data_IF_522965615367
#
_entry.id   IF_522965615367
#
_cell.length_a   1.000
_cell.length_b   1.000
_cell.length_c   1.000
_cell.angle_alpha   90.00
_cell.angle_beta   90.00
_cell.angle_gamma   90.00
#
_symmetry.space_group_name_H-M   'P 1'
#
loop_
_entity.id
_entity.type
_entity.pdbx_description
1 polymer ?
#
# COMPACT_ATOMS: atom_id res chain seq x y z
N UNK A 1 -33.29 48.69 -69.08
CA UNK A 1 -32.02 48.27 -69.70
C UNK A 1 -31.67 47.80 -68.05
N UNK A 2 -31.60 46.89 -67.61
CA UNK A 2 -31.92 46.17 -66.25
C UNK A 2 -30.27 45.05 -66.34
N UNK A 3 -29.63 45.54 -66.32
CA UNK A 3 -28.32 44.21 -65.86
C UNK A 3 -28.66 43.54 -64.68
N UNK A 4 -28.61 42.14 -64.84
CA UNK A 4 -28.68 41.45 -63.88
C UNK A 4 -27.39 41.34 -62.93
N UNK A 5 -27.00 42.27 -61.62
CA UNK A 5 -25.74 42.35 -61.37
C UNK A 5 -26.41 41.44 -59.58
N UNK A 6 -26.01 40.45 -59.74
CA UNK A 6 -25.14 40.23 -58.66
C UNK A 6 -25.43 38.29 -58.05
N UNK A 7 -26.55 37.71 -59.05
CA UNK A 7 -26.62 36.16 -58.81
C UNK A 7 -25.15 35.26 -58.41
N UNK A 8 -24.19 35.54 -58.62
CA UNK A 8 -22.73 34.89 -58.44
C UNK A 8 -22.06 35.11 -56.69
N UNK A 9 -22.56 36.73 -56.84
CA UNK A 9 -21.96 37.43 -55.04
C UNK A 9 -22.54 36.37 -53.98
N UNK A 10 -23.97 36.38 -54.43
CA UNK A 10 -24.83 35.36 -53.05
C UNK A 10 -24.49 33.62 -52.81
N UNK A 11 -23.98 33.08 -54.52
CA UNK A 11 -23.32 31.84 -54.38
C UNK A 11 -21.59 31.44 -53.82
N UNK A 12 -21.02 32.97 -53.81
CA UNK A 12 -19.93 32.82 -53.09
C UNK A 12 -19.78 32.72 -51.80
N UNK A 13 -21.09 33.61 -50.77
CA UNK A 13 -21.41 33.81 -49.63
C UNK A 13 -21.56 32.61 -49.03
N UNK A 14 -22.50 31.83 -49.92
CA UNK A 14 -23.31 30.45 -49.52
C UNK A 14 -22.44 29.33 -49.12
N UNK A 15 -21.25 29.51 -49.87
CA UNK A 15 -20.35 28.37 -49.16
C UNK A 15 -18.81 28.37 -48.23
N UNK A 16 -19.06 29.51 -47.58
CA UNK A 16 -17.98 29.94 -46.57
C UNK A 16 -18.54 29.50 -45.25
N UNK A 17 -20.03 28.63 -45.24
CA UNK A 17 -20.69 28.22 -44.16
C UNK A 17 -20.61 26.46 -43.93
N UNK A 18 -19.86 25.95 -44.40
CA UNK A 18 -19.66 24.75 -44.41
C UNK A 18 -18.01 24.18 -43.84
N UNK A 19 -17.20 25.27 -43.87
CA UNK A 19 -15.76 24.95 -42.53
C UNK A 19 -16.08 24.46 -41.38
N UNK A 20 -16.90 23.34 -41.03
CA UNK A 20 -17.14 23.38 -39.85
C UNK A 20 -15.79 22.84 -38.96
N UNK A 21 -15.68 23.09 -37.81
CA UNK A 21 -14.55 22.65 -36.32
C UNK A 21 -14.33 21.49 -36.77
N UNK A 22 -13.00 20.53 -37.21
CA UNK A 22 -12.79 19.24 -36.62
C UNK A 22 -12.24 19.24 -34.80
N UNK A 23 -13.17 19.58 -34.37
CA UNK A 23 -12.64 18.94 -32.80
C UNK A 23 -11.51 17.34 -33.15
N UNK A 24 -10.75 17.98 -32.45
CA UNK A 24 -9.55 16.79 -32.51
C UNK A 24 -10.09 15.53 -31.61
N UNK A 25 -10.22 14.13 -31.78
CA UNK A 25 -10.70 13.31 -31.44
C UNK A 25 -9.92 13.02 -30.08
N UNK A 26 -10.95 13.64 -28.64
CA UNK A 26 -10.66 13.78 -27.18
C UNK A 26 -10.26 12.10 -27.02
N UNK A 27 -8.54 11.74 -26.84
CA UNK A 27 -8.68 10.18 -26.75
C UNK A 27 -9.12 9.46 -25.03
N UNK A 28 -10.15 8.87 -25.95
CA UNK A 28 -11.26 8.00 -24.54
C UNK A 28 -9.89 7.61 -23.37
N UNK A 29 -10.31 8.06 -21.78
CA UNK A 29 -9.58 8.28 -20.89
C UNK A 29 -9.04 6.86 -20.52
N UNK A 30 -8.09 6.37 -20.31
CA UNK A 30 -7.63 4.69 -20.34
C UNK A 30 -8.44 4.29 -19.19
N UNK A 31 -8.84 3.57 -19.37
CA UNK A 31 -9.52 2.27 -19.16
C UNK A 31 -8.65 1.61 -17.86
N UNK A 32 -8.54 1.83 -16.44
CA UNK A 32 -8.13 0.90 -15.73
C UNK A 32 -8.98 -0.25 -15.69
N UNK A 33 -7.89 -1.28 -15.13
CA UNK A 33 -8.96 -2.97 -14.73
C UNK A 33 -9.78 -2.66 -14.10
N UNK A 34 -11.28 -3.08 -13.66
CA UNK A 34 -11.49 -2.97 -12.66
C UNK A 34 -11.49 -4.20 -11.71
N UNK A 35 -11.04 -4.07 -10.40
CA UNK A 35 -9.99 -5.16 -9.63
C UNK A 35 -11.67 -5.58 -8.71
N UNK A 36 -11.59 -6.60 -8.98
CA UNK A 36 -12.55 -7.12 -7.75
C UNK A 36 -12.73 -7.36 -6.65
N UNK A 37 -12.76 -6.82 -5.55
CA UNK A 37 -12.04 -6.69 -4.68
C UNK A 37 -12.96 -8.07 -3.36
N UNK A 38 -12.37 -8.61 -2.84
CA UNK A 38 -12.65 -9.92 -1.82
C UNK A 38 -13.29 -8.89 -0.44
N UNK A 39 -14.20 -9.62 -0.15
CA UNK A 39 -15.26 -9.11 1.27
C UNK A 39 -13.61 -9.40 2.76
N UNK A 40 -13.84 -8.35 3.34
CA UNK A 40 -13.11 -8.08 4.51
C UNK A 40 -13.76 -9.76 5.67
N UNK A 41 -12.87 -10.66 5.42
CA UNK A 41 -13.53 -12.07 6.26
C UNK A 41 -11.55 -12.29 6.77
N UNK A 42 -11.67 -12.61 7.87
CA UNK A 42 -10.40 -12.68 8.46
C UNK A 42 -10.09 -13.93 9.79
N UNK A 43 -9.14 -14.61 9.39
CA UNK A 43 -9.27 -15.64 10.30
C UNK A 43 -7.87 -15.28 11.47
N UNK A 44 -7.80 -16.06 12.73
CA UNK A 44 -7.07 -16.31 13.60
C UNK A 44 -5.55 -16.78 13.00
N UNK A 45 -4.56 -16.47 13.05
CA UNK A 45 -3.38 -17.39 13.37
C UNK A 45 -2.52 -17.16 14.16
N UNK A 46 -2.49 -18.20 14.92
CA UNK A 46 -1.24 -17.92 16.25
C UNK A 46 -0.22 -18.49 15.31
N UNK A 47 0.62 -17.68 15.16
CA UNK A 47 2.84 -18.11 14.76
C UNK A 47 3.29 -18.32 15.69
N UNK A 48 3.96 -19.60 15.78
CA UNK A 48 4.72 -20.14 16.34
C UNK A 48 6.03 -19.71 17.03
N UNK A 49 6.01 -18.27 17.27
CA UNK A 49 6.84 -17.44 17.65
C UNK A 49 6.29 -16.58 18.60
N UNK A 50 5.31 -16.69 19.16
CA UNK A 50 4.63 -16.32 20.23
C UNK A 50 3.86 -14.92 19.88
N UNK A 51 3.39 -15.17 19.17
CA UNK A 51 2.16 -14.00 18.58
C UNK A 51 1.11 -14.51 17.83
N UNK A 52 -0.16 -13.68 17.90
CA UNK A 52 -1.31 -14.58 17.62
C UNK A 52 -1.66 -13.14 16.63
N UNK A 53 -2.80 -13.27 15.46
CA UNK A 53 -3.15 -12.03 14.90
C UNK A 53 -4.30 -12.65 13.70
N UNK A 54 -5.21 -11.42 13.41
CA UNK A 54 -6.00 -11.99 12.14
C UNK A 54 -5.22 -11.77 11.08
N UNK A 55 -5.60 -12.78 9.94
CA UNK A 55 -5.01 -12.21 8.71
C UNK A 55 -6.56 -12.46 7.44
N UNK A 56 -6.45 -12.04 6.57
CA UNK A 56 -7.45 -12.32 5.48
C UNK A 56 -7.71 -13.52 5.32
N UNK A 57 -8.52 -14.40 4.77
CA UNK A 57 -9.10 -15.82 4.66
C UNK A 57 -8.25 -15.81 3.06
N UNK A 58 -7.97 -14.75 2.02
CA UNK A 58 -7.31 -14.91 0.84
C UNK A 58 -5.67 -14.28 1.35
N UNK A 59 -5.36 -14.62 2.24
CA UNK A 59 -3.94 -14.83 2.58
C UNK A 59 -3.27 -15.89 2.90
N UNK A 60 -1.94 -16.04 2.71
CA UNK A 60 -1.29 -16.96 2.85
C UNK A 60 0.21 -16.57 4.24
N UNK A 61 0.18 -17.21 5.36
CA UNK A 61 1.27 -17.54 5.88
C UNK A 61 2.19 -18.12 5.59
N UNK A 62 3.75 -17.32 5.22
CA UNK A 62 4.92 -17.93 4.56
C UNK A 62 5.73 -17.97 5.50
N UNK A 63 6.43 -18.95 6.03
CA UNK A 63 7.31 -19.06 7.20
C UNK A 63 8.74 -19.03 7.13
N UNK A 64 9.44 -18.25 7.35
CA UNK A 64 11.14 -18.86 6.64
C UNK A 64 11.80 -19.21 7.96
N UNK A 65 12.31 -20.33 7.35
CA UNK A 65 12.87 -21.29 8.60
C UNK A 65 14.50 -20.93 7.64
N UNK A 66 15.59 -20.34 8.76
CA UNK A 66 17.27 -20.65 8.83
C UNK A 66 16.91 -21.25 9.35
N UNK A 67 18.49 -21.55 8.86
CA UNK A 67 19.32 -23.36 9.18
C UNK A 67 20.02 -22.69 10.36
N UNK A 68 20.68 -21.89 10.88
CA UNK A 68 20.87 -21.21 12.30
C UNK A 68 19.55 -20.63 12.61
N UNK A 69 19.27 -20.81 14.09
CA UNK A 69 18.70 -19.80 14.51
C UNK A 69 18.81 -18.65 15.34
N UNK A 70 19.06 -17.54 14.81
CA UNK A 70 19.06 -16.36 15.18
C UNK A 70 17.62 -16.62 16.68
N UNK A 71 18.02 -17.12 17.64
CA UNK A 71 16.92 -17.31 18.22
C UNK A 71 15.75 -16.75 18.76
N UNK A 72 16.32 -15.17 18.06
CA UNK A 72 15.51 -14.27 18.95
C UNK A 72 15.11 -13.37 17.92
N UNK A 73 15.20 -13.96 16.71
CA UNK A 73 14.30 -13.73 15.14
C UNK A 73 13.23 -14.39 14.74
N UNK A 74 12.18 -13.86 14.19
CA UNK A 74 11.57 -14.80 13.69
C UNK A 74 10.88 -13.97 12.31
N UNK A 75 11.18 -14.65 11.37
CA UNK A 75 10.64 -13.79 9.38
C UNK A 75 9.31 -14.81 9.82
N UNK A 76 8.37 -14.25 8.82
CA UNK A 76 7.29 -14.78 8.18
C UNK A 76 6.97 -13.38 7.58
N UNK A 77 6.35 -14.22 6.18
CA UNK A 77 5.51 -12.99 5.55
C UNK A 77 3.57 -13.57 5.08
N UNK A 78 3.45 -12.38 5.37
CA UNK A 78 1.93 -12.27 5.00
C UNK A 78 1.23 -11.80 3.23
N UNK A 79 1.62 -12.86 2.66
CA UNK A 79 1.21 -13.02 1.56
C UNK A 79 -0.06 -13.28 0.75
N UNK A 80 -0.25 -12.16 -0.34
CA UNK A 80 -1.81 -12.21 -0.62
C UNK A 80 -1.60 -12.34 -2.20
N UNK A 81 -1.85 -13.38 -2.80
CA UNK A 81 -1.44 -13.23 -4.15
C UNK A 81 -2.32 -12.98 -5.19
N UNK A 82 -3.36 -12.81 -4.94
CA UNK A 82 -4.69 -11.95 -5.41
C UNK A 82 -4.08 -10.87 -5.97
N UNK A 83 -3.45 -9.89 -5.10
CA UNK A 83 -2.82 -8.76 -5.34
C UNK A 83 -1.41 -8.78 -5.73
N UNK A 84 -0.80 -9.46 -5.90
CA UNK A 84 0.18 -9.61 -5.71
C UNK A 84 1.40 -8.79 -4.82
N UNK A 85 0.94 -9.13 -3.74
CA UNK A 85 1.72 -8.49 -2.69
C UNK A 85 1.98 -9.46 -1.25
N UNK A 86 2.64 -8.64 -1.08
CA UNK A 86 3.47 -9.27 0.19
C UNK A 86 3.65 -8.09 1.82
N UNK A 87 3.25 -8.64 3.06
CA UNK A 87 3.78 -7.85 3.66
C UNK A 87 5.08 -8.89 4.49
N UNK A 88 6.52 -8.40 4.37
CA UNK A 88 7.72 -9.18 5.15
C UNK A 88 7.22 -8.40 6.67
N UNK A 89 7.10 -9.67 7.99
CA UNK A 89 7.28 -9.74 8.89
C UNK A 89 8.27 -10.02 9.31
N UNK A 90 8.92 -9.03 10.32
CA UNK A 90 10.14 -9.13 11.23
C UNK A 90 9.77 -9.38 12.86
N UNK A 91 9.39 -10.08 13.18
CA UNK A 91 9.47 -10.03 15.17
C UNK A 91 11.00 -10.32 15.53
N UNK A 92 11.04 -9.52 16.43
CA UNK A 92 12.46 -9.60 17.57
C UNK A 92 12.49 -9.65 18.66
N UNK A 93 12.95 -10.04 19.85
CA UNK A 93 13.09 -10.28 20.74
C UNK A 93 13.69 -9.10 21.51
N UNK A 94 13.20 -8.47 22.12
CA UNK A 94 13.92 -7.18 23.07
C UNK A 94 14.52 -7.14 24.40
N UNK A 95 15.75 -7.22 24.08
CA UNK A 95 16.55 -7.46 25.35
C UNK A 95 16.18 -6.44 26.38
N UNK A 96 17.12 -5.18 25.90
CA UNK A 96 17.17 -4.16 26.70
C UNK A 96 16.47 -2.90 26.11
N UNK A 97 16.89 -1.59 26.80
CA UNK A 97 16.23 -0.10 26.41
C UNK A 97 17.13 0.09 24.73
N UNK A 98 18.34 0.37 25.31
CA UNK A 98 19.07 0.39 24.23
C UNK A 98 18.89 -0.46 23.06
N UNK A 99 18.89 -1.05 23.00
CA UNK A 99 17.76 -2.22 21.99
C UNK A 99 16.68 -2.02 21.14
N UNK A 100 15.88 -1.42 22.17
CA UNK A 100 14.51 -0.73 21.81
C UNK A 100 14.75 0.73 21.44
N UNK A 101 15.53 1.15 21.43
CA UNK A 101 15.59 3.03 21.36
C UNK A 101 16.51 2.15 19.34
N UNK A 102 17.08 1.60 20.09
CA UNK A 102 17.96 1.19 18.44
C UNK A 102 17.10 0.81 17.41
N UNK A 103 16.34 -0.16 17.62
CA UNK A 103 15.04 -1.22 16.65
C UNK A 103 13.96 0.09 15.63
N UNK A 104 13.54 0.73 16.89
CA UNK A 104 12.85 1.94 16.68
C UNK A 104 13.28 2.94 15.54
N UNK A 105 14.71 3.39 15.79
CA UNK A 105 15.45 4.13 14.69
C UNK A 105 15.63 3.42 13.69
N UNK A 106 16.24 2.55 13.77
CA UNK A 106 16.18 1.78 12.54
C UNK A 106 14.88 1.88 11.64
N UNK A 107 13.59 1.16 12.26
CA UNK A 107 12.36 1.31 11.64
C UNK A 107 11.98 2.66 11.29
N UNK A 108 12.70 3.52 11.83
CA UNK A 108 12.38 5.10 11.18
C UNK A 108 13.56 5.43 9.85
N UNK A 109 14.60 4.73 9.98
CA UNK A 109 15.41 5.38 8.79
C UNK A 109 15.02 4.46 8.06
N UNK A 110 15.29 3.28 7.88
CA UNK A 110 14.04 2.50 6.58
C UNK A 110 13.25 2.75 5.85
N UNK A 111 12.30 3.59 6.63
CA UNK A 111 11.14 4.24 6.25
C UNK A 111 11.67 5.94 5.22
N UNK A 112 12.80 6.22 5.98
CA UNK A 112 13.27 7.28 5.06
C UNK A 112 14.22 7.37 3.87
N UNK A 113 15.08 5.72 4.17
CA UNK A 113 15.90 5.31 2.88
C UNK A 113 14.82 5.08 1.58
N UNK A 114 13.55 5.27 2.16
CA UNK A 114 12.55 4.70 0.94
C UNK A 114 12.12 6.28 0.23
N UNK A 115 12.56 7.46 1.41
CA UNK A 115 11.65 8.95 1.13
C UNK A 115 12.57 9.57 0.09
N UNK A 116 13.77 9.30 -0.81
CA UNK A 116 14.20 9.98 -2.23
C UNK A 116 13.16 9.72 -2.89
N UNK A 117 12.10 8.40 -2.95
CA UNK A 117 11.37 8.29 -4.29
C UNK A 117 9.80 8.64 -3.71
N UNK A 118 9.68 9.09 -2.57
CA UNK A 118 8.02 9.33 -1.75
C UNK A 118 7.94 10.43 -2.26
N UNK A 119 6.45 11.17 -2.79
CA UNK A 119 5.93 12.21 -2.64
C UNK A 119 5.55 13.17 -1.04
N UNK A 120 5.69 12.17 -0.27
CA UNK A 120 5.18 12.40 0.80
C UNK A 120 5.08 11.32 1.90
N UNK A 121 5.69 11.18 3.11
CA UNK A 121 5.22 10.18 4.33
C UNK A 121 4.22 10.59 5.51
N UNK A 122 3.03 9.94 5.52
CA UNK A 122 1.56 10.11 6.64
C UNK A 122 2.01 8.77 7.78
N UNK A 123 2.33 9.71 8.84
CA UNK A 123 2.50 8.81 9.95
C UNK A 123 1.44 9.01 11.29
N UNK A 124 1.07 7.66 11.67
CA UNK A 124 -0.20 7.27 12.26
C UNK A 124 0.95 6.97 13.71
N UNK A 125 0.48 7.36 14.89
CA UNK A 125 0.78 6.28 16.22
C UNK A 125 -0.61 5.57 16.12
N UNK A 126 -0.35 4.23 17.15
CA UNK A 126 -1.31 3.63 17.65
C UNK A 126 -1.00 3.16 18.78
N UNK A 127 -1.89 3.03 20.18
CA UNK A 127 -1.69 2.77 21.69
C UNK A 127 -2.58 1.64 21.74
N UNK A 128 -2.63 0.43 22.40
CA UNK A 128 -3.72 -0.55 22.93
C UNK A 128 -3.21 -0.78 23.76
N UNK A 129 -3.63 -0.06 24.54
CA UNK A 129 -3.01 -0.28 26.54
C UNK A 129 -3.52 -1.55 27.04
N UNK A 130 -4.44 -2.08 26.22
CA UNK A 130 -5.36 -3.70 27.32
C UNK A 130 -4.58 -4.63 26.87
N UNK A 131 -3.83 -4.54 25.86
CA UNK A 131 -2.99 -5.52 24.39
C UNK A 131 -1.93 -5.18 24.77
N UNK A 132 -1.11 -4.10 25.63
CA UNK A 132 0.13 -3.27 24.92
C UNK A 132 0.78 -4.10 23.85
N UNK A 133 -0.26 -2.98 22.80
CA UNK A 133 0.45 -2.89 21.33
C UNK A 133 0.56 -1.57 21.15
N UNK A 134 1.78 -0.62 20.79
CA UNK A 134 2.00 0.36 21.00
C UNK A 134 3.02 0.40 19.45
N UNK A 135 2.67 1.96 18.52
CA UNK A 135 4.08 1.61 17.53
C UNK A 135 3.20 3.03 16.57
N UNK A 136 4.05 2.46 15.51
CA UNK A 136 3.84 3.33 14.05
C UNK A 136 3.63 2.94 13.07
N UNK A 137 2.46 3.62 12.53
CA UNK A 137 2.08 2.97 10.77
C UNK A 137 2.76 4.16 10.02
N UNK A 138 3.74 3.93 8.77
CA UNK A 138 3.98 4.62 7.54
C UNK A 138 3.10 4.76 6.42
N UNK A 139 2.89 5.40 5.82
CA UNK A 139 2.09 4.92 4.23
C UNK A 139 2.72 6.16 3.75
N UNK A 140 3.65 6.08 2.70
CA UNK A 140 4.27 6.33 1.88
C UNK A 140 3.64 6.69 0.52
N UNK A 141 3.64 8.05 0.20
CA UNK A 141 2.83 8.12 -1.08
C UNK A 141 3.65 7.86 -2.46
N UNK A 142 3.18 8.11 -3.78
CA UNK A 142 3.74 7.81 -4.85
C UNK A 142 4.41 6.56 -4.97
N UNK A 143 5.27 6.70 -6.46
CA UNK A 143 5.77 5.40 -6.75
C UNK A 143 7.15 4.73 -6.05
N UNK A 144 6.33 4.32 -4.73
CA UNK A 144 7.90 3.60 -3.81
C UNK A 144 7.37 2.52 -3.77
N UNK A 145 8.21 1.68 -3.56
CA UNK A 145 8.25 -0.09 -3.75
C UNK A 145 7.65 -0.52 -2.26
N UNK A 146 7.63 0.34 -1.51
CA UNK A 146 7.03 -0.13 0.03
C UNK A 146 6.40 0.99 0.55
N UNK A 147 4.79 1.05 -0.23
CA UNK A 147 3.65 2.07 0.38
C UNK A 147 3.22 2.24 1.83
N UNK A 148 3.76 0.68 2.27
CA UNK A 148 3.05 0.84 4.20
C UNK A 148 3.68 -0.15 4.54
N UNK A 149 4.42 0.92 5.82
CA UNK A 149 5.36 0.03 7.14
C UNK A 149 4.52 0.51 8.33
N UNK A 150 5.19 -0.56 9.24
CA UNK A 150 5.18 0.02 10.69
C UNK A 150 5.75 -1.27 11.63
N UNK A 151 5.94 -0.88 13.34
CA UNK A 151 6.65 -1.60 13.94
C UNK A 151 5.25 -1.34 14.89
N UNK A 152 4.88 -2.46 16.07
CA UNK A 152 4.47 -2.39 17.04
C UNK A 152 5.05 -3.35 17.75
N UNK A 153 4.87 -2.77 19.18
CA UNK A 153 5.59 -3.30 20.35
C UNK A 153 4.74 -3.56 21.68
N UNK A 154 5.51 -4.07 22.62
CA UNK A 154 4.98 -4.12 24.20
C UNK A 154 5.83 -3.07 24.92
N UNK A 155 6.68 -2.55 23.92
CA UNK A 155 8.43 -1.96 24.87
C UNK A 155 9.32 -2.46 25.38
N UNK A 156 8.72 -3.96 25.98
CA UNK A 156 9.40 -4.20 26.94
C UNK A 156 10.52 -5.93 26.19
N UNK A 157 9.15 -6.37 25.60
CA UNK A 157 10.09 -8.21 24.72
C UNK A 157 10.04 -8.34 23.57
N UNK A 158 8.55 -7.51 23.08
CA UNK A 158 8.43 -7.94 21.21
C UNK A 158 8.83 -6.87 20.55
N UNK A 159 8.84 -6.93 19.37
CA UNK A 159 9.24 -5.98 18.76
C UNK A 159 8.73 -6.31 16.99
N UNK A 160 7.97 -6.10 16.56
CA UNK A 160 7.37 -6.51 15.22
C UNK A 160 6.99 -5.71 14.38
N UNK A 161 8.08 -5.92 13.31
CA UNK A 161 8.25 -4.62 11.81
C UNK A 161 7.32 -5.30 11.11
N UNK A 162 6.71 -4.28 10.32
CA UNK A 162 6.07 -4.93 8.81
C UNK A 162 6.39 -4.24 7.27
N UNK A 163 6.75 -4.38 6.64
CA UNK A 163 6.79 -4.05 5.28
C UNK A 163 6.42 -4.38 3.76
N UNK A 164 5.11 -3.64 3.25
CA UNK A 164 4.17 -3.97 2.49
C UNK A 164 5.19 -3.93 0.81
N UNK A 165 5.35 -4.83 0.07
CA UNK A 165 5.94 -4.86 -0.89
C UNK A 165 4.81 -5.49 -1.85
N UNK A 166 4.61 -4.59 -3.33
CA UNK A 166 4.00 -5.60 -4.54
C UNK A 166 5.11 -6.08 -5.91
N UNK A 167 4.57 -7.51 -6.29
CA UNK A 167 5.72 -8.33 -7.13
C UNK A 167 5.74 -7.40 -8.32
N UNK A 168 5.63 -6.28 -8.69
CA UNK A 168 5.13 -5.34 -9.96
C UNK A 168 5.57 -3.91 -9.63
N UNK A 169 6.07 -3.55 -10.90
CA UNK A 169 6.18 -1.69 -10.52
C UNK A 169 5.86 -1.09 -10.21
N UNK A 170 6.07 0.01 -9.21
CA UNK A 170 4.98 0.66 -8.76
C UNK A 170 4.15 1.93 -9.93
N UNK A 171 2.67 1.88 -9.57
CA UNK A 171 2.03 2.30 -10.87
C UNK A 171 1.38 3.26 -9.49
N UNK A 172 1.20 3.90 -9.18
CA UNK A 172 0.22 4.34 -7.77
C UNK A 172 -1.56 4.60 -8.44
N UNK A 173 -1.66 4.73 -9.76
CA UNK A 173 -2.88 4.87 -9.83
C UNK A 173 -3.81 3.40 -9.89
N UNK A 174 -3.03 2.43 -10.70
CA UNK A 174 -3.67 0.80 -10.52
C UNK A 174 -3.28 0.24 -9.08
N UNK A 175 -2.54 0.93 -8.53
CA UNK A 175 -2.50 0.16 -6.96
C UNK A 175 -3.41 0.47 -6.31
N UNK A 176 -3.69 2.01 -6.34
CA UNK A 176 -4.60 2.60 -5.18
C UNK A 176 -5.75 1.80 -4.63
N UNK A 177 -6.53 0.96 -5.87
CA UNK A 177 -7.32 0.06 -4.93
C UNK A 177 -7.31 -0.95 -3.94
N UNK A 178 -6.08 -1.63 -4.57
CA UNK A 178 -5.44 -3.14 -4.23
C UNK A 178 -4.64 -2.42 -2.36
N UNK A 179 -3.85 -1.14 -2.90
CA UNK A 179 -3.75 -0.70 -1.42
C UNK A 179 -3.87 -0.18 -0.13
N UNK A 180 -5.06 0.19 -0.52
CA UNK A 180 -6.21 1.03 0.31
C UNK A 180 -7.22 -0.48 0.90
N UNK A 181 -7.07 -1.39 0.21
CA UNK A 181 -7.57 -2.81 0.56
C UNK A 181 -6.94 -3.48 1.41
N UNK A 182 -5.26 -3.45 0.84
CA UNK A 182 -3.94 -4.55 2.16
C UNK A 182 -3.82 -3.43 3.05
N UNK A 183 -3.98 -1.97 3.45
CA UNK A 183 -4.06 -1.19 4.51
C UNK A 183 -4.89 -1.20 5.08
N UNK A 184 -5.81 -1.46 5.24
CA UNK A 184 -7.14 -1.97 6.33
C UNK A 184 -6.59 -3.59 6.65
N UNK A 185 -6.76 -4.51 5.62
CA UNK A 185 -5.68 -5.45 6.33
C UNK A 185 -4.76 -5.69 7.60
N UNK A 186 -4.06 -4.50 7.10
CA UNK A 186 -2.60 -4.56 7.81
C UNK A 186 -3.41 -4.08 9.25
N UNK A 187 -4.03 -2.57 9.37
CA UNK A 187 -4.61 -2.22 10.39
C UNK A 187 -5.28 -3.38 11.05
N UNK A 188 -5.91 -4.11 10.54
CA UNK A 188 -7.00 -5.04 11.28
C UNK A 188 -5.90 -6.24 11.97
N UNK A 189 -5.08 -6.20 11.01
CA UNK A 189 -3.56 -7.11 11.51
C UNK A 189 -3.09 -6.59 13.39
N UNK A 190 -2.81 -5.01 12.93
CA UNK A 190 -2.05 -4.69 14.26
C UNK A 190 -3.13 -4.10 14.87
N UNK A 191 -4.74 -4.36 14.68
CA UNK A 191 -5.83 -4.40 15.84
C UNK A 191 -5.75 -5.45 16.78
N UNK A 192 -5.32 -6.56 15.86
CA UNK A 192 -5.72 -7.74 17.03
C UNK A 192 -4.87 -8.99 17.23
N UNK A 193 -3.55 -7.61 16.97
CA UNK A 193 -2.30 -8.67 17.50
C UNK A 193 -2.25 -8.49 19.07
N UNK A 194 -1.78 -9.76 19.63
CA UNK A 194 -1.95 -10.39 20.68
C UNK A 194 -0.26 -10.64 20.78
N UNK A 195 0.55 -10.49 22.34
CA UNK A 195 1.63 -11.63 22.32
C UNK A 195 1.16 -12.63 23.18
N UNK A 196 1.57 -14.24 23.08
CA UNK A 196 1.27 -15.16 23.56
C UNK A 196 2.30 -16.16 23.81
N UNK A 197 2.93 -15.35 24.63
CA UNK A 197 4.21 -16.34 25.72
C UNK A 197 3.82 -17.59 25.74
#
# INVERSE_FOLDING_TARGET
>A
MNKPLGMGFVLLCAFAFLSGCDDPPVPKPRGYHRIDLPAFEYATYAHPCGISFEVPVYSKIERIARDAPETDVCWFNCAVPRFSAKVHCTLMRVADEAQFVALVEDAHQMVFSHEIQAAGIRTQQFDFPERKVSGVLYNLQGPVASPIQFFATDSTAHFLRGSLYFDHAPNPDSLRPSLAHIEKDIVNLIETLVWTE
#
